data_IF_825032233172
#
_entry.id   IF_825032233172
#
_cell.length_a   1.000
_cell.length_b   1.000
_cell.length_c   1.000
_cell.angle_alpha   90.00
_cell.angle_beta   90.00
_cell.angle_gamma   90.00
#
_symmetry.space_group_name_H-M   'P 1'
#
loop_
_entity.id
_entity.type
_entity.pdbx_description
1 polymer ?
#
# COMPACT_ATOMS: atom_id res chain seq x y z
N UNK A 1 21.88 -31.40 -5.25
CA UNK A 1 20.77 -30.67 -4.54
C UNK A 1 21.48 -29.81 -3.39
N UNK A 2 21.50 -27.98 -3.79
CA UNK A 2 22.44 -27.37 -2.74
C UNK A 2 21.19 -27.08 -1.61
N UNK A 3 21.37 -27.79 -0.43
CA UNK A 3 20.41 -26.92 0.72
C UNK A 3 20.21 -26.00 1.26
N UNK A 4 19.00 -25.52 1.27
CA UNK A 4 19.09 -23.64 1.73
C UNK A 4 19.24 -23.61 3.06
N UNK A 5 20.24 -23.06 3.84
CA UNK A 5 20.72 -22.68 4.95
C UNK A 5 19.66 -21.78 5.34
N UNK A 6 18.90 -22.15 6.24
CA UNK A 6 18.03 -21.11 7.23
C UNK A 6 18.96 -19.82 7.59
N UNK A 7 18.69 -18.89 7.12
CA UNK A 7 19.45 -17.66 7.49
C UNK A 7 19.26 -17.40 9.36
N UNK A 8 20.73 -17.42 9.77
CA UNK A 8 20.63 -17.23 11.01
C UNK A 8 20.15 -15.80 12.53
N UNK A 9 19.40 -15.31 11.13
CA UNK A 9 19.04 -13.79 11.74
C UNK A 9 17.81 -13.25 11.02
N UNK A 10 16.97 -13.03 11.12
CA UNK A 10 15.42 -11.78 10.94
C UNK A 10 15.77 -11.20 10.16
N UNK A 11 16.67 -10.09 10.80
CA UNK A 11 17.40 -9.47 10.04
C UNK A 11 18.06 -9.76 8.07
N UNK A 12 18.86 -10.90 8.33
CA UNK A 12 19.23 -11.46 7.35
C UNK A 12 18.58 -11.65 6.01
N UNK A 13 17.38 -12.18 6.64
CA UNK A 13 16.27 -12.82 6.00
C UNK A 13 15.71 -11.99 5.09
N UNK A 14 14.95 -11.19 6.27
CA UNK A 14 13.84 -9.72 5.52
C UNK A 14 15.45 -8.69 4.33
N UNK A 15 16.41 -8.54 4.46
CA UNK A 15 17.27 -8.15 3.58
C UNK A 15 17.41 -8.74 2.20
N UNK A 16 17.27 -10.66 2.41
CA UNK A 16 17.49 -11.28 1.40
C UNK A 16 15.96 -11.02 1.00
N UNK A 17 14.97 -11.02 1.28
CA UNK A 17 13.67 -11.26 0.53
C UNK A 17 13.52 -9.48 0.13
N UNK A 18 13.68 -8.90 0.99
CA UNK A 18 13.61 -7.38 0.04
C UNK A 18 14.68 -7.55 -1.28
N UNK A 19 15.85 -7.73 -1.44
CA UNK A 19 16.63 -7.88 -2.54
C UNK A 19 16.20 -8.79 -3.33
N UNK A 20 15.45 -9.73 -3.05
CA UNK A 20 15.18 -11.02 -3.95
C UNK A 20 13.91 -10.31 -4.88
N UNK A 21 13.32 -8.90 -4.22
CA UNK A 21 11.74 -8.80 -4.50
C UNK A 21 12.24 -8.06 -5.73
N UNK A 22 13.23 -6.75 -4.97
CA UNK A 22 13.96 -5.63 -5.74
C UNK A 22 14.84 -6.22 -7.31
N UNK A 23 14.88 -7.38 -7.12
CA UNK A 23 16.14 -7.78 -8.30
C UNK A 23 14.83 -8.60 -9.51
N UNK A 24 13.69 -8.98 -9.02
CA UNK A 24 13.06 -9.64 -9.53
C UNK A 24 12.47 -8.49 -11.09
N UNK A 25 12.14 -9.54 -11.88
CA UNK A 25 11.19 -8.61 -13.06
C UNK A 25 9.73 -8.33 -12.27
N UNK A 26 8.98 -6.79 -12.64
CA UNK A 26 7.96 -6.68 -11.97
C UNK A 26 8.10 -6.32 -10.45
N UNK A 27 9.29 -6.54 -9.47
CA UNK A 27 9.82 -5.85 -7.99
C UNK A 27 8.90 -4.67 -7.78
N UNK A 28 9.63 -3.33 -8.61
CA UNK A 28 8.63 -2.14 -8.29
C UNK A 28 7.10 -2.28 -8.18
N UNK A 29 6.53 -2.77 -9.16
CA UNK A 29 4.78 -3.11 -8.84
C UNK A 29 4.49 -3.89 -8.02
N UNK A 30 5.61 -4.60 -7.61
CA UNK A 30 4.48 -5.89 -6.14
C UNK A 30 4.55 -4.51 -4.94
N UNK A 31 5.58 -3.74 -5.05
CA UNK A 31 5.68 -2.90 -3.87
C UNK A 31 4.86 -2.40 -4.36
N UNK A 32 4.37 -1.22 -5.12
CA UNK A 32 3.73 -0.53 -5.55
C UNK A 32 2.12 -1.05 -5.55
N UNK A 33 1.68 -1.93 -5.75
CA UNK A 33 0.48 -2.96 -5.54
C UNK A 33 -0.19 -2.88 -3.92
N UNK A 34 1.44 -3.59 -3.31
CA UNK A 34 1.11 -3.33 -1.72
C UNK A 34 0.55 -2.17 -1.08
N UNK A 35 1.65 -0.82 -1.57
CA UNK A 35 0.81 0.19 -0.83
C UNK A 35 -0.28 0.72 -1.44
N UNK A 36 -0.51 0.11 -2.61
CA UNK A 36 -1.82 0.82 -2.95
C UNK A 36 -2.92 -0.11 -2.06
N UNK A 37 -2.73 -1.60 -2.15
CA UNK A 37 -3.66 -2.01 -0.70
C UNK A 37 -3.44 -1.29 0.57
N UNK A 38 -2.58 -0.81 0.88
CA UNK A 38 -2.47 -0.23 2.38
C UNK A 38 -3.26 0.91 2.22
N UNK A 39 -3.42 1.60 1.56
CA UNK A 39 -4.46 3.01 1.07
C UNK A 39 -5.38 2.57 0.74
N UNK A 40 -5.94 1.47 0.40
CA UNK A 40 -7.53 1.19 0.14
C UNK A 40 -8.15 1.02 1.31
N UNK A 41 -7.33 -0.12 2.15
CA UNK A 41 -7.79 -0.46 3.28
C UNK A 41 -8.09 0.58 4.71
N UNK A 42 -7.01 1.71 4.42
CA UNK A 42 -7.10 2.67 5.13
C UNK A 42 -8.13 3.52 5.37
N UNK A 43 -9.10 3.76 4.22
CA UNK A 43 -10.18 4.51 3.99
C UNK A 43 -11.15 4.29 4.36
N UNK A 44 -11.86 2.32 4.54
CA UNK A 44 -12.40 2.51 5.16
C UNK A 44 -12.19 1.97 7.16
N UNK A 45 -10.79 1.86 7.62
CA UNK A 45 -10.49 1.46 8.51
C UNK A 45 -11.15 2.12 9.89
N UNK A 46 -11.42 3.35 9.87
CA UNK A 46 -12.40 4.57 10.51
C UNK A 46 -13.42 3.67 10.95
N UNK A 47 -14.61 3.28 10.12
CA UNK A 47 -15.80 2.81 10.59
C UNK A 47 -16.13 1.21 10.70
N UNK A 48 -14.90 0.43 10.83
CA UNK A 48 -14.87 -0.88 11.21
C UNK A 48 -14.12 -0.58 12.54
N UNK A 49 -13.58 0.38 13.22
CA UNK A 49 -12.97 0.44 14.37
C UNK A 49 -11.55 -0.59 14.51
N UNK A 50 -10.63 -0.01 12.89
CA UNK A 50 -9.67 -0.83 13.17
C UNK A 50 -9.77 -2.02 12.24
N UNK A 51 -10.81 -3.03 12.41
CA UNK A 51 -10.89 -4.39 11.76
C UNK A 51 -10.42 -4.37 10.35
N UNK A 52 -10.66 -3.30 9.96
CA UNK A 52 -10.40 -3.29 7.81
C UNK A 52 -8.58 -3.72 8.10
N UNK A 53 -7.70 -3.71 9.04
CA UNK A 53 -6.56 -3.80 9.13
C UNK A 53 -6.24 -5.51 8.51
N UNK A 54 -7.51 -6.24 9.44
CA UNK A 54 -6.84 -7.26 8.99
C UNK A 54 -7.15 -7.66 7.38
N UNK A 55 -7.95 -6.95 6.49
CA UNK A 55 -7.85 -7.70 5.72
C UNK A 55 -6.84 -6.99 4.69
N UNK A 56 -5.64 -6.39 5.17
CA UNK A 56 -4.40 -6.65 4.40
C UNK A 56 -3.94 -7.83 4.34
N UNK A 57 -3.97 -9.06 5.07
CA UNK A 57 -3.41 -10.24 5.21
C UNK A 57 -4.06 -11.18 3.56
N UNK A 58 -5.44 -11.23 3.51
CA UNK A 58 -5.70 -11.88 2.52
C UNK A 58 -5.52 -11.04 1.45
N UNK A 59 -5.65 -9.87 1.18
CA UNK A 59 -5.67 -9.20 -0.22
C UNK A 59 -4.16 -9.11 -0.78
N UNK A 60 -3.04 -8.96 0.44
CA UNK A 60 -1.44 -9.33 0.05
C UNK A 60 -1.57 -10.90 -0.76
N UNK A 61 -2.04 -12.02 0.40
CA UNK A 61 -1.90 -13.44 -0.43
C UNK A 61 -2.44 -13.58 -1.87
N UNK A 62 -3.97 -12.73 -2.01
CA UNK A 62 -4.68 -12.82 -3.27
C UNK A 62 -3.69 -11.89 -4.88
N UNK A 63 -2.83 -10.91 -4.29
CA UNK A 63 -2.47 -10.10 -4.99
C UNK A 63 -1.13 -10.24 -5.38
N UNK A 64 -0.36 -11.09 -4.18
CA UNK A 64 0.34 -11.19 -4.06
C UNK A 64 1.69 -10.29 -4.34
N UNK A 65 1.18 -9.48 -3.14
CA UNK A 65 2.08 -8.09 -3.35
C UNK A 65 2.82 -7.76 -1.88
N UNK A 66 3.28 -6.76 -1.46
CA UNK A 66 4.27 -6.49 -0.64
C UNK A 66 3.65 -5.94 0.59
N UNK A 67 4.19 -7.06 1.89
CA UNK A 67 3.44 -6.87 2.75
C UNK A 67 4.08 -5.32 3.57
N UNK A 68 5.18 -5.20 3.40
CA UNK A 68 6.64 -4.57 3.38
C UNK A 68 5.07 -3.08 2.86
N UNK A 69 5.24 -2.99 1.79
CA UNK A 69 4.43 -1.93 0.93
C UNK A 69 3.22 -1.78 1.29
N UNK A 70 2.34 -2.65 1.95
CA UNK A 70 0.59 -2.36 2.42
C UNK A 70 0.89 -1.18 3.60
N UNK A 71 2.32 -2.16 4.13
CA UNK A 71 2.31 -1.23 6.12
C UNK A 71 2.42 0.38 5.66
N UNK A 72 3.54 0.67 4.75
CA UNK A 72 3.77 1.80 4.36
C UNK A 72 2.54 2.71 3.87
N UNK A 73 1.90 1.80 3.08
CA UNK A 73 0.76 2.62 2.33
C UNK A 73 -0.40 2.67 3.59
N UNK A 74 -0.60 2.04 4.41
CA UNK A 74 -1.70 1.65 5.22
C UNK A 74 -1.26 3.45 6.09
N UNK A 75 0.05 3.32 6.81
CA UNK A 75 0.78 4.61 7.33
C UNK A 75 0.35 6.01 6.62
N UNK A 76 0.61 5.77 5.25
CA UNK A 76 0.84 6.84 4.35
C UNK A 76 -0.66 7.78 4.55
N UNK A 77 -1.85 6.37 4.43
CA UNK A 77 -2.65 6.39 3.87
C UNK A 77 -3.63 7.83 5.03
N UNK A 78 -3.06 7.78 6.32
CA UNK A 78 -3.11 8.30 7.76
C UNK A 78 -2.93 9.63 7.05
N UNK A 79 -1.59 10.02 6.69
CA UNK A 79 -1.21 11.44 6.55
C UNK A 79 -1.94 11.85 5.65
N UNK A 80 -2.44 11.24 4.20
CA UNK A 80 -3.42 11.85 3.21
C UNK A 80 -4.54 11.83 3.44
N UNK A 81 -5.50 11.11 4.66
CA UNK A 81 -6.86 11.23 4.48
C UNK A 81 -7.33 12.48 5.34
N UNK A 82 -6.14 13.28 6.30
CA UNK A 82 -6.90 14.78 6.45
C UNK A 82 -6.60 15.71 5.53
N UNK A 83 -5.68 15.52 4.44
CA UNK A 83 -5.68 16.73 3.69
C UNK A 83 -6.13 16.37 2.29
N UNK A 84 -6.69 15.12 2.25
CA UNK A 84 -7.62 14.23 0.71
C UNK A 84 -8.61 14.94 1.53
N UNK A 85 -9.29 14.63 2.42
CA UNK A 85 -10.82 14.79 3.34
C UNK A 85 -10.94 16.69 3.11
N UNK A 86 -10.02 17.72 3.60
CA UNK A 86 -9.94 19.33 3.38
C UNK A 86 -9.82 19.50 1.97
N UNK A 87 -9.58 18.76 0.82
CA UNK A 87 -9.36 19.17 -0.69
C UNK A 87 -10.68 18.73 -1.13
N UNK A 88 -11.15 17.59 -0.57
CA UNK A 88 -12.48 17.30 -0.91
C UNK A 88 -13.43 17.84 -0.06
N UNK A 89 -13.31 18.26 0.87
CA UNK A 89 -14.28 19.20 1.80
C UNK A 89 -14.55 20.71 0.28
N UNK A 90 -13.57 21.18 -0.11
CA UNK A 90 -14.09 22.22 -0.89
C UNK A 90 -14.27 21.70 -2.66
N UNK A 91 -13.98 20.15 -3.21
CA UNK A 91 -14.18 20.03 -4.00
C UNK A 91 -15.36 19.23 -4.56
N UNK A 92 -15.80 18.08 -3.07
CA UNK A 92 -16.62 17.36 -3.08
C UNK A 92 -17.92 17.89 -2.57
N UNK A 93 -18.16 19.23 -2.49
CA UNK A 93 -19.28 20.03 -1.94
C UNK A 93 -20.02 20.17 -3.64
N UNK A 94 -19.04 20.23 -4.42
CA UNK A 94 -19.73 20.08 -5.97
C UNK A 94 -20.33 18.73 -6.15
N UNK A 95 -20.09 17.56 -5.98
CA UNK A 95 -20.23 16.34 -6.15
C UNK A 95 -21.19 15.55 -5.24
N UNK A 96 -21.12 15.66 -4.29
CA UNK A 96 -22.60 14.95 -3.46
C UNK A 96 -23.46 15.54 -2.57
N UNK A 97 -24.89 15.41 -3.16
CA UNK A 97 -25.85 16.19 -2.75
C UNK A 97 -26.33 15.32 -1.48
N UNK A 98 -26.45 15.93 -0.31
CA UNK A 98 -26.92 15.84 0.84
C UNK A 98 -27.82 14.85 1.39
N UNK A 99 -28.64 14.21 0.49
CA UNK A 99 -29.99 13.54 0.69
C UNK A 99 -30.43 11.62 0.71
N UNK A 100 -29.36 10.57 0.82
CA UNK A 100 -29.02 9.80 1.00
C UNK A 100 -30.09 9.19 2.23
N UNK A 101 -30.92 9.01 2.81
CA UNK A 101 -31.46 8.84 3.80
C UNK A 101 -32.28 7.77 3.91
N UNK A 102 -32.07 6.24 3.87
CA UNK A 102 -32.62 4.71 3.58
C UNK A 102 -32.87 4.12 5.17
N UNK A 103 -34.52 4.80 5.59
CA UNK A 103 -34.43 3.77 6.37
C UNK A 103 -35.24 2.64 6.64
N UNK A 104 -33.92 1.61 7.65
CA UNK A 104 -34.51 0.26 7.29
C UNK A 104 -35.51 0.40 8.88
N UNK A 105 -36.52 -0.18 9.37
CA UNK A 105 -37.54 -0.20 10.28
C UNK A 105 -37.32 -1.62 11.54
N UNK A 106 -35.78 -2.79 11.20
CA UNK A 106 -36.28 -3.62 12.00
C UNK A 106 -35.22 -4.02 12.63
N UNK A 107 -34.27 -3.09 13.25
CA UNK A 107 -33.37 -2.94 14.53
C UNK A 107 -33.29 -1.75 15.29
N UNK A 108 -33.03 -2.09 16.86
CA UNK A 108 -33.13 -0.80 17.48
C UNK A 108 -32.85 0.32 16.70
N UNK A 109 -33.09 1.78 17.41
CA UNK A 109 -33.14 3.04 16.35
C UNK A 109 -31.65 3.42 16.33
N UNK A 110 -30.70 3.55 17.53
CA UNK A 110 -29.23 3.71 17.55
C UNK A 110 -28.63 2.54 16.57
N UNK A 111 -29.16 1.15 16.73
CA UNK A 111 -28.05 0.42 16.86
C UNK A 111 -28.36 0.41 14.75
N UNK A 112 -29.61 0.60 14.24
CA UNK A 112 -29.69 0.92 12.60
C UNK A 112 -29.15 1.96 12.33
N UNK A 113 -28.92 3.16 13.31
CA UNK A 113 -28.29 4.44 12.76
C UNK A 113 -26.63 3.88 12.70
N UNK A 114 -26.34 3.12 13.58
CA UNK A 114 -24.36 3.00 13.50
C UNK A 114 -24.43 2.01 12.59
N UNK A 115 -25.48 1.48 12.34
CA UNK A 115 -24.94 0.00 11.27
C UNK A 115 -25.15 1.04 10.01
N UNK A 116 -26.22 1.55 9.39
CA UNK A 116 -26.28 2.72 8.55
C UNK A 116 -25.09 3.52 8.15
N UNK A 117 -24.84 3.62 9.02
CA UNK A 117 -23.55 5.09 8.98
C UNK A 117 -22.01 4.43 8.90
N UNK A 118 -21.89 3.32 9.67
CA UNK A 118 -20.60 2.44 9.12
C UNK A 118 -21.14 1.68 7.61
N UNK A 119 -21.82 1.27 7.16
CA UNK A 119 -22.48 0.42 5.98
C UNK A 119 -22.10 1.68 4.84
N UNK A 120 -22.39 2.85 4.78
CA UNK A 120 -22.79 4.17 3.91
C UNK A 120 -20.35 4.38 4.41
N UNK A 121 -20.48 4.66 5.27
CA UNK A 121 -18.24 4.61 5.72
C UNK A 121 -18.14 3.75 4.91
N UNK A 122 -18.24 2.18 5.07
CA UNK A 122 -17.45 1.22 3.92
C UNK A 122 -17.73 1.58 2.74
N UNK A 123 -18.78 1.42 1.97
CA UNK A 123 -18.99 1.51 0.49
C UNK A 123 -18.37 3.16 0.20
N UNK A 124 -18.38 4.26 0.67
CA UNK A 124 -17.16 5.42 0.40
C UNK A 124 -16.43 5.27 0.54
N UNK A 125 -15.73 4.72 1.59
CA UNK A 125 -14.18 3.95 2.26
C UNK A 125 -13.63 3.45 0.55
N UNK A 126 -14.20 2.21 0.33
CA UNK A 126 -13.94 1.60 -0.73
C UNK A 126 -13.83 1.88 -2.08
N UNK A 127 -14.92 2.93 -2.59
CA UNK A 127 -14.46 3.63 -3.88
C UNK A 127 -13.37 4.91 -3.58
N UNK A 128 -13.42 5.71 -2.63
CA UNK A 128 -12.25 6.85 -2.25
C UNK A 128 -10.70 5.33 -1.85
N UNK A 129 -11.09 4.95 -1.72
CA UNK A 129 -9.97 3.50 -1.64
C UNK A 129 -9.37 3.09 -2.80
N UNK A 130 -10.30 2.50 -4.06
CA UNK A 130 -10.02 2.63 -5.19
C UNK A 130 -9.48 3.59 -5.59
N UNK A 131 -9.87 4.42 -6.01
CA UNK A 131 -9.60 5.66 -6.52
C UNK A 131 -8.25 6.52 -6.39
N UNK A 132 -8.39 6.58 -4.89
CA UNK A 132 -6.87 6.71 -3.98
C UNK A 132 -5.80 5.69 -4.41
N UNK A 133 -5.86 4.52 -4.53
CA UNK A 133 -5.20 3.47 -4.59
C UNK A 133 -4.86 3.11 -6.16
N UNK A 134 -5.30 3.34 -7.01
CA UNK A 134 -5.18 3.51 -8.15
C UNK A 134 -4.52 4.66 -8.54
N UNK A 135 -4.84 5.94 -8.10
CA UNK A 135 -3.60 6.87 -7.85
C UNK A 135 -2.28 7.04 -7.68
N UNK A 136 -2.41 6.54 -6.26
CA UNK A 136 -0.93 6.40 -5.87
C UNK A 136 -0.22 4.79 -6.10
N UNK A 137 -0.50 4.19 -7.02
CA UNK A 137 -0.10 3.16 -7.74
C UNK A 137 0.95 4.00 -8.94
N UNK A 138 1.02 4.67 -9.65
CA UNK A 138 1.84 4.93 -10.78
C UNK A 138 2.70 5.73 -10.11
N UNK A 139 2.86 7.13 -9.31
CA UNK A 139 3.84 7.37 -8.88
C UNK A 139 4.84 6.54 -7.85
N UNK A 140 4.68 5.74 -7.20
CA UNK A 140 4.93 4.81 -6.32
C UNK A 140 6.43 4.11 -7.03
N UNK A 141 5.03 3.44 -8.11
CA UNK A 141 6.12 2.41 -8.69
C UNK A 141 7.00 3.04 -9.75
N UNK A 142 6.82 4.22 -10.16
CA UNK A 142 8.05 4.83 -10.96
C UNK A 142 9.17 5.26 -10.02
N UNK A 143 8.79 6.04 -9.44
CA UNK A 143 9.52 5.83 -7.82
C UNK A 143 10.68 5.10 -7.09
N UNK A 144 10.31 3.94 -6.80
CA UNK A 144 10.76 2.74 -6.70
C UNK A 144 11.41 2.14 -7.69
N UNK A 145 10.82 2.05 -9.09
CA UNK A 145 12.06 1.75 -10.28
C UNK A 145 12.77 2.66 -10.45
N UNK A 146 13.19 3.74 -10.36
CA UNK A 146 13.94 5.36 -10.59
C UNK A 146 14.97 4.56 -9.25
N UNK A 147 14.58 4.52 -8.19
CA UNK A 147 15.33 4.35 -7.08
C UNK A 147 16.15 2.52 -7.20
N UNK A 148 15.33 1.75 -7.73
CA UNK A 148 15.91 0.24 -8.30
C UNK A 148 16.85 0.45 -9.64
N UNK A 149 16.94 0.66 -10.04
CA UNK A 149 17.72 1.02 -11.59
C UNK A 149 18.81 2.34 -10.88
N UNK A 150 18.90 3.16 -10.34
CA UNK A 150 19.82 4.17 -9.62
C UNK A 150 20.66 3.13 -8.95
N UNK A 151 20.45 2.20 -8.11
CA UNK A 151 20.96 1.01 -7.78
C UNK A 151 21.68 0.05 -8.23
N UNK A 152 21.14 -0.46 -9.70
CA UNK A 152 22.15 -1.15 -10.67
C UNK A 152 23.16 -0.26 -11.19
N UNK A 153 23.07 0.83 -11.44
CA UNK A 153 23.57 1.47 -11.98
C UNK A 153 24.97 1.51 -11.31
N UNK A 154 24.67 2.28 -10.23
CA UNK A 154 25.74 2.29 -9.17
C UNK A 154 26.89 1.03 -8.68
N UNK A 155 26.31 0.08 -8.73
CA UNK A 155 27.00 -1.54 -8.78
C UNK A 155 27.63 -1.72 -10.37
N UNK A 156 27.25 -1.25 -11.40
CA UNK A 156 27.84 -1.60 -12.54
C UNK A 156 29.07 -0.57 -12.57
N UNK A 157 28.77 0.72 -12.32
CA UNK A 157 30.28 1.35 -12.07
C UNK A 157 31.22 0.96 -11.53
N UNK A 158 30.85 0.29 -9.89
CA UNK A 158 31.75 -0.86 -9.27
C UNK A 158 32.20 -1.50 -9.46
N UNK A 159 31.95 -2.86 -10.39
CA UNK A 159 32.07 -3.59 -11.07
C UNK A 159 33.30 -3.35 -12.19
N UNK A 160 33.15 -2.20 -12.79
CA UNK A 160 33.92 -1.70 -13.63
C UNK A 160 34.93 -0.82 -12.88
N UNK A 161 34.89 -0.16 -12.00
CA UNK A 161 36.21 0.27 -10.91
C UNK A 161 37.32 -0.65 -10.72
N UNK A 162 36.54 -2.12 -10.38
CA UNK A 162 37.27 -3.14 -9.74
C UNK A 162 38.11 -4.25 -10.44
N UNK A 163 37.45 -3.94 -11.97
CA UNK A 163 37.95 -4.37 -13.30
C UNK A 163 39.07 -3.42 -13.71
N UNK A 164 39.26 -2.38 -13.78
CA UNK A 164 40.63 -1.11 -14.46
C UNK A 164 41.22 -0.99 -13.34
N UNK A 165 41.64 -1.82 -12.10
CA UNK A 165 42.53 -1.36 -11.11
C UNK A 165 43.61 -2.60 -12.06
N UNK A 166 44.90 -2.06 -12.59
CA UNK A 166 45.85 -3.32 -13.20
C UNK A 166 46.45 -3.96 -11.95
N UNK A 167 46.34 -5.07 -11.99
CA UNK A 167 47.62 -6.25 -11.12
C UNK A 167 49.20 -5.27 -11.23
N UNK A 168 48.73 -4.39 -10.54
CA UNK A 168 50.49 -3.64 -9.76
C UNK A 168 50.49 -3.94 -8.37
N UNK A 169 51.02 -5.12 -7.95
CA UNK A 169 51.76 -5.05 -7.17
C UNK A 169 52.58 -6.56 -6.94
#
# INVERSE_FOLDING_TARGET
>A
MSASRKPRSIKRWLKYKYTQLMRAPGGPSIVALGFSIGIFIEMFTLPTYGLAFFLIFPLIYLFRASFAGALVGFVFGKIIFLPVAFINSKVGGAVLPHHLRVHISFLPHWLNHALMLNLKLIVGGVIDGLVLGAIFYFPVRLMIKYMADKRKEKRKLRRLSTETKPLTE
#
